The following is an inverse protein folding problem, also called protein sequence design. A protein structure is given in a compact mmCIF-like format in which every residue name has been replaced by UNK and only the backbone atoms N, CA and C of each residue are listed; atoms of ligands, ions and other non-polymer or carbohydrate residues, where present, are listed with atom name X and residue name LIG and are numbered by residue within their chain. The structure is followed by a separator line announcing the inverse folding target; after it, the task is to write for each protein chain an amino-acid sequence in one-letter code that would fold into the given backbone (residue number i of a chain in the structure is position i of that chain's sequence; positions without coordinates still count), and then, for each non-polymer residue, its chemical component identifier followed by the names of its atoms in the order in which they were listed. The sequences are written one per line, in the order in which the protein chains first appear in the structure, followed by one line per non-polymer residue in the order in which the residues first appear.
data_IF_065850809939
#
_entry.id   IF_065850809939
#
_cell.length_a   1.000
_cell.length_b   1.000
_cell.length_c   1.000
_cell.angle_alpha   90.00
_cell.angle_beta   90.00
_cell.angle_gamma   90.00
#
_symmetry.space_group_name_H-M   'P 1'
#
loop_
_entity.id
_entity.type
_entity.pdbx_description
1 polymer ?
#
# COMPACT_ATOMS: atom_id res chain seq x y z
N UNK A 1 7.87 3.17 15.60
CA UNK A 1 7.68 2.63 14.02
C UNK A 1 6.71 3.49 12.88
N UNK A 2 7.04 3.63 11.52
CA UNK A 2 6.65 4.43 10.65
C UNK A 2 4.73 3.67 10.53
N UNK A 3 4.88 2.49 10.20
CA UNK A 3 3.32 1.88 10.09
C UNK A 3 2.67 1.47 11.11
N UNK A 4 3.04 1.80 12.34
CA UNK A 4 1.82 1.44 13.59
C UNK A 4 1.31 3.19 13.62
N UNK A 5 2.37 4.27 13.58
CA UNK A 5 1.73 6.13 13.42
C UNK A 5 0.46 5.58 12.05
N UNK A 6 1.01 5.37 10.62
CA UNK A 6 0.03 5.15 9.53
C UNK A 6 -1.34 4.47 9.87
N UNK A 7 -1.07 3.36 11.09
CA UNK A 7 -2.30 2.54 11.16
C UNK A 7 -3.32 3.29 12.37
N UNK A 8 -2.29 3.86 13.23
CA UNK A 8 -3.38 4.86 14.22
C UNK A 8 -3.61 6.39 14.52
N UNK A 9 -3.20 6.72 12.91
CA UNK A 9 -3.74 7.86 12.28
C UNK A 9 -5.16 7.60 11.89
N UNK A 10 -5.23 6.70 10.90
CA UNK A 10 -6.51 6.51 10.15
C UNK A 10 -7.70 6.60 11.01
N UNK A 11 -8.52 7.88 10.02
CA UNK A 11 -9.77 8.04 10.28
C UNK A 11 -10.92 6.75 9.86
N UNK A 12 -10.49 5.77 10.23
CA UNK A 12 -11.27 4.73 10.27
C UNK A 12 -10.95 3.55 11.15
N UNK A 13 -12.64 3.42 12.15
CA UNK A 13 -12.44 2.98 13.56
C UNK A 13 -12.58 1.12 13.49
N UNK A 14 -12.99 1.13 12.34
CA UNK A 14 -13.26 -0.54 12.53
C UNK A 14 -11.97 -1.13 11.59
N UNK A 15 -10.93 -1.53 12.23
CA UNK A 15 -9.71 -1.87 11.62
C UNK A 15 -9.01 -2.89 12.83
N UNK A 16 -8.13 -3.60 11.58
CA UNK A 16 -6.82 -3.83 12.50
C UNK A 16 -5.67 -4.10 11.84
N UNK A 17 -4.93 -4.61 12.54
CA UNK A 17 -3.69 -4.82 11.50
C UNK A 17 -2.52 -6.10 11.40
N UNK A 18 -2.43 -6.52 10.69
CA UNK A 18 -1.24 -7.61 10.94
C UNK A 18 -0.37 -7.59 9.79
N UNK A 19 0.82 -7.38 11.29
CA UNK A 19 1.99 -7.35 10.64
C UNK A 19 2.84 -8.96 10.20
N UNK A 20 3.39 -9.27 9.24
CA UNK A 20 3.91 -10.20 9.14
C UNK A 20 5.40 -9.85 8.58
N UNK A 21 6.69 -10.10 9.76
CA UNK A 21 7.73 -10.73 10.00
C UNK A 21 8.41 -11.38 8.67
N UNK A 22 8.77 -11.17 7.56
CA UNK A 22 9.70 -12.58 6.76
C UNK A 22 11.09 -12.35 6.83
N UNK A 23 11.77 -12.74 7.87
CA UNK A 23 13.59 -11.83 8.51
C UNK A 23 13.14 -13.23 9.93
N UNK A 24 14.42 -14.56 9.47
CA UNK A 24 14.22 -15.27 11.06
C UNK A 24 15.18 -14.60 11.59
N UNK A 25 16.13 -13.44 11.71
CA UNK A 25 16.97 -13.36 12.60
C UNK A 25 15.76 -11.85 13.51
N UNK A 26 14.91 -11.49 12.97
CA UNK A 26 14.06 -10.91 13.51
C UNK A 26 13.24 -11.19 15.24
N UNK A 27 13.41 -10.77 16.44
CA UNK A 27 12.92 -11.52 17.55
C UNK A 27 11.69 -11.34 17.10
N UNK A 28 10.87 -11.66 17.69
CA UNK A 28 9.20 -11.66 17.70
C UNK A 28 8.69 -11.42 18.95
N UNK A 29 9.68 -11.74 20.24
CA UNK A 29 9.21 -11.52 21.43
C UNK A 29 8.65 -9.81 21.75
N UNK A 30 10.37 -9.05 21.30
CA UNK A 30 10.54 -7.85 21.04
C UNK A 30 9.56 -6.88 20.25
N UNK A 31 9.13 -7.60 19.27
CA UNK A 31 7.94 -6.98 18.28
C UNK A 31 6.48 -6.85 19.02
N UNK A 32 5.99 -8.23 19.83
CA UNK A 32 5.15 -8.76 20.71
C UNK A 32 4.84 -7.24 21.60
N UNK A 33 6.06 -7.38 22.45
CA UNK A 33 6.30 -6.27 23.78
C UNK A 33 5.93 -4.87 22.78
N UNK A 34 6.55 -4.38 21.69
CA UNK A 34 6.73 -3.05 21.12
C UNK A 34 4.50 -2.86 20.62
N UNK A 35 4.17 -3.89 20.48
CA UNK A 35 2.71 -3.77 19.78
C UNK A 35 1.06 -3.92 20.74
N UNK A 36 2.22 -4.43 22.06
CA UNK A 36 1.24 -4.88 23.12
C UNK A 36 0.30 -3.72 23.88
N UNK A 37 0.82 -2.60 23.29
CA UNK A 37 -0.55 -1.52 23.85
C UNK A 37 -1.26 -1.05 22.50
N UNK A 38 -1.53 -1.90 21.54
CA UNK A 38 -1.96 -1.37 20.21
C UNK A 38 -3.34 -3.22 20.29
N UNK A 39 -4.50 -2.57 20.88
CA UNK A 39 -5.36 -4.26 20.77
C UNK A 39 -5.62 -4.79 19.56
N UNK A 40 -5.49 -3.98 18.40
CA UNK A 40 -6.32 -4.46 17.24
C UNK A 40 -4.91 -4.32 15.90
N UNK A 41 -3.48 -4.81 16.71
CA UNK A 41 -2.51 -5.06 16.08
C UNK A 41 -1.91 -6.74 16.47
N UNK A 42 -1.35 -7.41 15.53
CA UNK A 42 -1.09 -8.47 15.58
C UNK A 42 0.58 -8.74 14.78
N UNK A 43 1.34 -9.58 14.98
CA UNK A 43 2.45 -9.90 14.65
C UNK A 43 2.39 -11.44 14.45
N UNK A 44 3.03 -11.52 13.60
CA UNK A 44 3.48 -13.32 13.36
C UNK A 44 4.51 -13.05 12.39
N UNK A 45 5.73 -14.22 12.80
CA UNK A 45 6.76 -14.07 11.82
C UNK A 45 6.53 -15.42 10.64
N UNK A 46 7.37 -15.72 9.67
CA UNK A 46 6.95 -16.30 8.22
C UNK A 46 8.74 -16.68 8.28
N UNK A 47 9.24 -17.86 7.69
CA UNK A 47 10.61 -18.18 7.51
C UNK A 47 10.99 -17.25 6.24
N UNK A 48 12.10 -17.11 6.13
CA UNK A 48 12.66 -16.22 5.18
C UNK A 48 12.19 -17.01 3.59
N UNK A 49 12.45 -18.31 3.33
CA UNK A 49 11.96 -18.58 2.27
C UNK A 49 10.94 -18.68 1.87
N UNK A 50 9.60 -18.14 2.37
CA UNK A 50 8.62 -17.69 1.54
C UNK A 50 8.78 -16.25 1.04
N UNK A 51 7.95 -16.46 -0.20
CA UNK A 51 7.90 -15.34 -1.05
C UNK A 51 6.65 -13.78 -0.26
N UNK A 52 7.24 -12.67 -0.89
CA UNK A 52 6.38 -11.84 -0.05
C UNK A 52 4.59 -12.06 -0.46
N UNK A 53 4.51 -13.15 -1.83
CA UNK A 53 2.84 -13.15 -2.42
C UNK A 53 2.63 -13.96 -1.15
N UNK A 54 3.75 -14.85 -0.36
CA UNK A 54 3.41 -16.29 0.40
C UNK A 54 3.00 -15.49 1.48
N UNK A 55 3.83 -14.32 1.76
CA UNK A 55 3.64 -13.75 3.11
C UNK A 55 1.90 -12.88 3.63
N UNK A 56 1.87 -12.32 2.07
CA UNK A 56 0.69 -11.32 1.85
C UNK A 56 -0.88 -12.22 2.20
N UNK A 57 -0.73 -13.60 1.50
CA UNK A 57 -1.55 -14.96 1.71
C UNK A 57 -1.83 -15.11 3.41
N UNK A 58 -0.72 -15.01 3.90
CA UNK A 58 -0.30 -16.12 5.45
C UNK A 58 -1.09 -14.71 6.06
N UNK A 59 -0.82 -13.11 6.20
CA UNK A 59 -1.34 -12.14 6.87
C UNK A 59 -3.29 -12.16 6.87
N UNK A 60 -3.46 -12.35 5.27
CA UNK A 60 -5.38 -12.42 5.12
C UNK A 60 -6.19 -13.27 5.39
N UNK A 61 -5.08 -14.60 5.01
CA UNK A 61 -5.98 -15.53 6.29
C UNK A 61 -6.35 -15.38 6.92
N UNK A 62 -5.51 -14.69 8.36
CA UNK A 62 -5.66 -14.41 9.52
C UNK A 62 -6.20 -13.29 9.71
N UNK A 63 -7.09 -12.53 9.22
CA UNK A 63 -8.03 -11.21 8.91
C UNK A 63 -9.46 -11.69 9.19
N UNK A 64 -10.00 -10.86 10.23
CA UNK A 64 -10.87 -11.14 10.53
C UNK A 64 -12.34 -10.17 9.81
N UNK A 65 -11.80 -8.89 8.89
CA UNK A 65 -12.61 -8.42 8.46
C UNK A 65 -12.85 -8.35 6.75
N UNK A 66 -13.74 -7.89 6.39
CA UNK A 66 -13.83 -8.46 4.76
C UNK A 66 -13.74 -7.11 3.69
N UNK A 67 -12.72 -6.53 4.10
CA UNK A 67 -11.79 -5.87 3.56
C UNK A 67 -10.36 -5.78 3.61
N UNK A 68 -9.38 -5.98 2.72
CA UNK A 68 -8.06 -6.15 3.06
C UNK A 68 -7.53 -5.02 2.30
N UNK A 69 -6.62 -4.45 3.26
CA UNK A 69 -5.81 -3.30 2.73
C UNK A 69 -4.38 -3.75 2.63
N UNK A 70 -3.17 -3.26 1.54
CA UNK A 70 -1.78 -3.40 2.34
C UNK A 70 -1.33 -2.20 2.86
N UNK A 71 -0.74 -2.15 3.74
CA UNK A 71 0.23 -0.99 3.93
C UNK A 71 1.48 -0.82 3.72
N UNK A 72 2.83 -0.37 2.77
CA UNK A 72 4.05 -0.60 2.78
C UNK A 72 4.63 0.18 4.24
N UNK A 73 5.71 -0.17 4.65
CA UNK A 73 6.36 -0.06 6.10
C UNK A 73 6.64 1.12 6.00
N UNK A 74 7.30 1.70 4.65
CA UNK A 74 8.33 2.91 4.56
C UNK A 74 7.43 4.24 3.80
N UNK A 75 6.43 3.63 3.61
CA UNK A 75 5.98 5.25 2.70
C UNK A 75 4.61 5.81 3.72
N UNK A 76 4.26 6.97 3.27
CA UNK A 76 3.10 7.65 4.11
C UNK A 76 1.59 7.56 3.60
N UNK A 77 0.75 6.91 4.68
CA UNK A 77 -0.70 7.11 4.62
C UNK A 77 -1.53 8.11 5.25
N UNK A 78 -1.76 9.22 5.12
CA UNK A 78 -2.51 10.09 5.54
C UNK A 78 -3.84 9.85 6.38
N UNK A 79 -4.13 10.40 7.40
CA UNK A 79 -5.63 10.33 8.45
C UNK A 79 -6.55 10.06 7.34
N UNK A 80 -6.92 10.19 6.05
CA UNK A 80 -7.87 9.94 5.25
C UNK A 80 -8.07 8.71 4.24
N UNK A 81 -6.78 7.94 4.07
CA UNK A 81 -6.20 7.19 3.09
C UNK A 81 -7.34 6.16 2.78
N UNK A 82 -7.53 5.10 3.99
CA UNK A 82 -8.79 4.44 4.28
C UNK A 82 -9.85 4.92 4.07
N UNK A 83 -10.73 5.84 4.25
CA UNK A 83 -11.64 6.30 4.21
C UNK A 83 -12.08 6.60 2.69
N UNK A 84 -11.66 7.37 1.84
CA UNK A 84 -11.34 7.84 0.62
C UNK A 84 -11.05 5.98 -0.13
N UNK A 85 -10.38 5.43 0.21
CA UNK A 85 -10.31 4.18 -0.75
C UNK A 85 -11.96 3.04 -0.51
N UNK A 86 -12.31 3.00 1.22
CA UNK A 86 -13.73 2.32 1.02
C UNK A 86 -14.88 3.18 0.39
N UNK A 87 -15.18 4.39 0.67
CA UNK A 87 -15.59 5.15 -0.20
C UNK A 87 -15.84 5.07 -1.44
N UNK A 88 -14.57 5.16 -1.88
CA UNK A 88 -14.33 4.84 -4.39
C UNK A 88 -14.71 2.92 -3.56
N UNK A 89 -14.77 2.51 -3.18
CA UNK A 89 -15.21 0.63 -3.02
C UNK A 89 -16.62 0.68 -3.18
N UNK A 90 -17.29 1.68 -2.44
CA UNK A 90 -18.78 1.20 -2.22
C UNK A 90 -18.86 2.64 -3.44
N UNK A 91 -19.27 3.32 -3.80
CA UNK A 91 -19.02 4.08 -5.10
C UNK A 91 -19.28 3.51 -6.48
N UNK A 92 -18.22 2.72 -6.54
CA UNK A 92 -17.46 2.25 -7.87
C UNK A 92 -18.68 0.69 -7.98
N UNK A 93 -18.78 -0.08 -6.58
CA UNK A 93 -18.72 -0.99 -6.71
C UNK A 93 -17.70 -1.69 -6.83
N UNK A 94 -16.61 -1.82 -6.87
CA UNK A 94 -15.52 -2.07 -8.09
C UNK A 94 -14.66 -3.39 -6.80
N UNK A 95 -14.18 -4.52 -7.05
CA UNK A 95 -13.51 -5.53 -6.34
C UNK A 95 -12.50 -4.96 -5.79
N UNK A 96 -11.69 -4.10 -6.06
CA UNK A 96 -10.29 -3.86 -6.40
C UNK A 96 -10.36 -2.17 -6.63
N UNK A 97 -9.58 -1.78 -5.32
CA UNK A 97 -9.43 -0.26 -5.24
C UNK A 97 -8.21 -0.13 -5.32
N UNK A 98 -7.11 0.90 -5.61
CA UNK A 98 -6.15 1.81 -5.29
C UNK A 98 -5.51 3.54 -5.73
N UNK A 99 -4.54 3.28 -6.15
CA UNK A 99 -4.06 4.48 -6.52
C UNK A 99 -2.90 4.28 -8.03
N UNK A 100 -3.46 4.75 -8.76
CA UNK A 100 -2.50 4.55 -9.95
C UNK A 100 -1.89 5.85 -10.24
N UNK A 101 -2.49 7.39 -10.44
CA UNK A 101 -1.94 8.32 -10.00
C UNK A 101 -1.83 8.27 -8.47
N UNK A 102 -0.38 8.88 -8.33
CA UNK A 102 0.10 8.59 -6.74
C UNK A 102 1.22 9.76 -6.66
N UNK A 103 1.27 10.51 -5.49
CA UNK A 103 1.94 11.02 -4.86
C UNK A 103 3.80 10.52 -4.62
N UNK A 104 5.06 10.67 -5.07
CA UNK A 104 6.12 10.36 -4.80
C UNK A 104 7.23 11.61 -4.56
N UNK A 105 7.66 10.99 -3.60
CA UNK A 105 8.30 12.24 -2.66
C UNK A 105 9.76 11.36 -2.90
N UNK A 106 10.74 12.39 -3.49
CA UNK A 106 12.21 11.91 -3.89
C UNK A 106 13.39 12.55 -2.81
N UNK A 107 13.30 11.92 -2.30
CA UNK A 107 14.25 12.36 -0.18
C UNK A 107 15.77 12.89 -1.21
N UNK A 108 15.97 12.23 -2.13
CA UNK A 108 17.43 12.82 -2.66
C UNK A 108 17.68 14.37 -2.76
N UNK A 109 16.44 14.67 -3.30
CA UNK A 109 16.27 16.19 -4.01
C UNK A 109 15.11 17.19 -3.37
N UNK A 110 14.63 16.51 -2.09
CA UNK A 110 13.26 17.13 -1.54
C UNK A 110 12.29 17.38 -2.48
N UNK A 111 12.01 16.49 -3.82
CA UNK A 111 11.10 16.88 -4.94
C UNK A 111 10.03 15.87 -4.41
N UNK A 112 8.87 16.62 -4.32
CA UNK A 112 7.25 16.13 -4.77
C UNK A 112 6.51 16.17 -5.89
N UNK A 113 6.20 15.47 -6.68
CA UNK A 113 5.72 14.81 -7.44
C UNK A 113 4.41 13.76 -7.67
N UNK A 114 3.58 14.08 -8.74
CA UNK A 114 2.07 13.57 -8.72
C UNK A 114 2.82 12.25 -10.13
N UNK A 115 3.28 11.32 -9.92
CA UNK A 115 2.91 9.99 -11.04
C UNK A 115 1.64 9.69 -11.66
N UNK A 116 1.77 9.80 -13.26
CA UNK A 116 0.98 9.00 -13.93
C UNK A 116 -0.32 9.90 -13.81
N UNK A 117 -0.24 11.77 -13.63
CA UNK A 117 -1.64 12.27 -13.21
C UNK A 117 -3.10 11.74 -13.98
N UNK A 118 -3.02 11.59 -14.88
CA UNK A 118 -3.73 10.99 -16.08
C UNK A 118 -4.71 9.48 -15.57
N UNK A 119 -4.42 8.94 -14.53
CA UNK A 119 -4.93 7.94 -14.50
C UNK A 119 -5.41 7.90 -12.88
N UNK A 120 -5.94 9.50 -12.46
CA UNK A 120 -7.22 9.54 -11.09
C UNK A 120 -8.21 9.23 -11.60
N UNK A 121 -9.31 8.54 -10.80
CA UNK A 121 -10.53 8.59 -10.33
C UNK A 121 -11.22 8.26 -11.52
N UNK A 122 -10.47 6.66 -12.34
CA UNK A 122 -11.29 6.16 -13.41
C UNK A 122 -10.70 4.50 -13.25
N UNK A 123 -11.97 3.55 -13.85
CA UNK A 123 -11.03 2.13 -13.82
C UNK A 123 -9.92 1.88 -14.49
N UNK A 124 -9.01 1.38 -14.29
CA UNK A 124 -7.92 0.91 -14.19
C UNK A 124 -7.45 -0.82 -14.82
N UNK A 125 -6.45 -1.16 -15.35
CA UNK A 125 -6.27 -2.43 -15.24
C UNK A 125 -4.62 -2.46 -14.21
N UNK A 126 -4.29 -1.12 -13.67
CA UNK A 126 -3.21 -1.38 -12.35
C UNK A 126 -2.87 0.18 -11.68
N UNK A 127 -2.89 -0.57 -10.13
CA UNK A 127 -2.48 0.59 -9.00
C UNK A 127 -1.63 -0.14 -8.45
N UNK A 128 -0.66 1.17 -7.60
CA UNK A 128 0.43 0.79 -6.78
C UNK A 128 0.10 -0.45 -5.87
N UNK A 129 0.72 -0.84 -5.75
CA UNK A 129 1.19 -2.13 -4.60
C UNK A 129 1.17 -2.09 -3.29
N UNK A 130 1.70 -1.18 -3.29
CA UNK A 130 1.37 -0.18 -1.31
C UNK A 130 -0.30 0.07 -1.56
N UNK A 131 -0.89 0.27 -2.24
CA UNK A 131 -2.35 1.38 -2.31
C UNK A 131 -3.38 -0.11 -2.33
N UNK A 132 -3.23 -1.03 -2.43
CA UNK A 132 -4.34 -2.28 -3.06
C UNK A 132 -5.21 -2.38 -1.37
N UNK A 133 -6.41 -1.78 -1.91
CA UNK A 133 -7.66 -2.12 -1.34
C UNK A 133 -8.72 -3.25 -2.14
N UNK A 134 -8.92 -4.20 -1.53
CA UNK A 134 -9.97 -5.16 -2.14
C UNK A 134 -10.73 -6.07 -0.77
N UNK A 135 -12.21 -6.65 -1.67
CA UNK A 135 -12.79 -7.46 -1.10
C UNK A 135 -12.26 -8.77 -0.77
N UNK A 136 -11.98 -9.47 0.51
CA UNK A 136 -11.42 -10.49 0.87
C UNK A 136 -11.99 -11.82 0.21
N UNK A 137 -13.21 -11.44 -0.24
CA UNK A 137 -14.13 -12.55 -1.14
C UNK A 137 -13.02 -12.90 -2.50
N UNK A 138 -11.99 -12.04 -3.16
CA UNK A 138 -11.53 -12.27 -4.12
C UNK A 138 -10.67 -13.46 -4.11
N UNK A 139 -9.92 -13.89 -3.07
CA UNK A 139 -9.30 -14.83 -2.71
C UNK A 139 -9.46 -16.04 -3.08
N UNK A 140 -10.90 -16.19 -2.92
CA UNK A 140 -11.60 -17.28 -3.56
C UNK A 140 -11.02 -17.92 -5.02
N UNK A 141 -10.97 -16.75 -5.79
CA UNK A 141 -10.17 -17.21 -7.67
C UNK A 141 -9.30 -16.40 -7.88
N UNK A 142 -8.52 -15.53 -6.59
CA UNK A 142 -7.52 -14.65 -6.92
C UNK A 142 -6.65 -14.54 -5.99
N UNK A 143 -5.38 -15.30 -6.04
CA UNK A 143 -4.81 -15.14 -4.57
C UNK A 143 -3.09 -14.11 -5.37
N UNK A 144 -2.54 -13.95 -4.24
CA UNK A 144 -1.08 -13.54 -4.68
C UNK A 144 -0.15 -14.77 -4.88
N UNK A 145 0.54 -14.73 -6.07
CA UNK A 145 1.17 -15.46 -6.30
C UNK A 145 2.87 -15.98 -5.87
N UNK A 146 3.56 -17.06 -5.64
CA UNK A 146 5.30 -17.22 -4.74
C UNK A 146 5.93 -16.28 -5.31
N UNK A 147 6.10 -15.00 -5.45
CA UNK A 147 6.61 -14.43 -5.97
C UNK A 147 6.86 -13.49 -5.14
N UNK A 148 8.49 -12.91 -5.03
CA UNK A 148 8.45 -11.35 -3.85
C UNK A 148 8.69 -10.01 -5.06
N UNK A 149 9.19 -9.95 -6.60
CA UNK A 149 8.94 -8.99 -7.44
C UNK A 149 7.77 -9.02 -8.07
N UNK A 150 7.01 -8.35 -8.15
CA UNK A 150 5.74 -8.45 -9.12
C UNK A 150 4.74 -9.08 -8.63
N UNK A 151 4.01 -9.63 -7.66
CA UNK A 151 3.10 -10.47 -7.10
C UNK A 151 1.75 -9.48 -7.03
N UNK A 152 2.23 -7.93 -6.89
CA UNK A 152 1.33 -6.98 -7.19
C UNK A 152 0.68 -7.53 -8.44
N UNK A 153 1.46 -6.89 -9.12
CA UNK A 153 0.81 -6.63 -10.52
C UNK A 153 0.38 -7.86 -11.45
N UNK A 154 1.02 -9.11 -11.18
CA UNK A 154 0.61 -10.37 -11.26
C UNK A 154 -0.93 -10.69 -10.61
N UNK A 155 -0.70 -10.02 -9.45
CA UNK A 155 -2.65 -10.36 -8.47
C UNK A 155 -3.78 -9.42 -9.28
N UNK A 156 -2.97 -8.54 -10.21
CA UNK A 156 -3.96 -7.43 -10.28
C UNK A 156 -3.97 -8.02 -11.94
N UNK A 157 -3.46 -8.82 -12.26
CA UNK A 157 -3.69 -8.94 -14.12
C UNK A 157 -4.57 -10.08 -13.59
N UNK A 158 -4.31 -11.24 -12.70
CA UNK A 158 -5.10 -11.53 -12.47
C UNK A 158 -6.44 -11.80 -12.14
N UNK A 159 -6.78 -10.15 -11.60
CA UNK A 159 -8.48 -10.27 -11.11
C UNK A 159 -8.80 -9.48 -12.43
N UNK A 160 -8.29 -8.62 -13.49
CA UNK A 160 -8.65 -8.39 -14.72
C UNK A 160 -8.90 -9.55 -15.33
N UNK A 161 -8.21 -10.53 -15.64
CA UNK A 161 -8.90 -11.58 -16.17
C UNK A 161 -9.54 -12.73 -15.44
N UNK A 162 -10.20 -12.37 -14.25
CA UNK A 162 -11.44 -12.85 -13.87
C UNK A 162 -12.66 -12.00 -13.41
N UNK A 163 -12.49 -11.04 -13.99
CA UNK A 163 -13.52 -9.34 -14.42
C UNK A 163 -13.94 -8.83 -13.40
N UNK A 164 -13.14 -9.04 -12.74
CA UNK A 164 -13.07 -7.98 -11.13
C UNK A 164 -12.62 -6.82 -11.49
N UNK A 165 -13.10 -5.61 -11.25
CA UNK A 165 -12.98 -4.34 -11.55
C UNK A 165 -12.49 -3.53 -10.78
N UNK A 166 -11.44 -2.70 -11.36
CA UNK A 166 -10.31 -2.05 -10.33
C UNK A 166 -10.43 -0.72 -10.75
N UNK A 167 -10.68 0.07 -9.71
CA UNK A 167 -10.37 1.41 -9.54
C UNK A 167 -9.53 2.20 -9.01
N UNK A 168 -9.03 3.25 -9.92
CA UNK A 168 -8.24 4.12 -9.07
C UNK A 168 -8.32 5.60 -8.75
N UNK A 169 -8.25 5.38 -7.30
CA UNK A 169 -8.28 6.98 -6.56
C UNK A 169 -7.57 8.06 -7.09
N UNK A 170 -7.96 8.92 -6.30
CA UNK A 170 -6.82 10.95 -6.58
C UNK A 170 -5.77 10.32 -6.03
N UNK A 171 -4.92 10.97 -6.48
CA UNK A 171 -3.33 11.25 -6.40
C UNK A 171 -3.25 11.31 -4.63
N UNK A 172 -3.80 11.59 -3.58
CA UNK A 172 -3.62 12.21 -2.69
C UNK A 172 -3.78 11.15 -1.65
N UNK A 173 -3.49 11.28 -0.27
CA UNK A 173 -3.45 11.24 0.99
C UNK A 173 -2.73 9.35 1.13
N UNK A 174 -1.33 9.53 0.01
CA UNK A 174 -0.88 8.19 0.16
C UNK A 174 0.52 9.04 -0.78
N UNK A 175 1.59 8.66 0.03
CA UNK A 175 2.79 8.97 -0.92
C UNK A 175 3.88 8.12 -0.91
N UNK A 176 4.17 7.60 -1.69
CA UNK A 176 5.39 6.80 -2.28
C UNK A 176 6.79 7.22 -1.66
N UNK A 177 7.43 6.95 -0.86
CA UNK A 177 8.62 7.78 -0.26
C UNK A 177 9.96 6.93 -1.23
N UNK A 178 10.71 7.46 -1.98
CA UNK A 178 11.75 7.06 -2.73
C UNK A 178 13.23 7.65 -1.82
N UNK A 179 13.60 6.64 -1.07
CA UNK A 179 14.84 7.00 -0.21
C UNK A 179 16.20 7.12 -1.06
N UNK A 180 16.93 7.51 -0.63
CA UNK A 180 18.55 8.36 -1.22
C UNK A 180 18.92 6.98 -1.13
N UNK A 181 19.21 5.67 -0.67
CA UNK A 181 20.32 4.74 -0.96
C UNK A 181 19.13 3.31 -1.65
N UNK A 182 19.38 3.60 -3.24
CA UNK A 182 18.83 2.88 -4.12
C UNK A 182 18.65 1.54 -4.16
N UNK A 183 19.62 0.67 -2.95
CA UNK A 183 19.98 -0.53 -2.47
C UNK A 183 18.89 -1.08 -1.64
N UNK A 184 17.86 -0.40 -0.85
CA UNK A 184 17.41 -0.43 0.02
C UNK A 184 15.73 -0.53 -0.30
N UNK A 185 15.71 -0.48 -1.73
CA UNK A 185 14.29 -0.19 -2.39
C UNK A 185 14.40 -1.47 -3.28
N UNK A 186 13.37 -2.26 -2.97
CA UNK A 186 12.22 -3.36 -3.90
C UNK A 186 12.59 -2.72 -5.56
N UNK A 187 12.48 -2.02 -5.64
CA UNK A 187 12.27 -0.97 -6.98
C UNK A 187 13.45 -0.25 -7.46
N UNK A 188 14.65 -0.28 -8.26
CA UNK A 188 15.72 0.32 -8.65
C UNK A 188 16.00 0.83 -9.51
N UNK A 189 14.91 1.31 -10.16
CA UNK A 189 14.59 2.15 -11.10
C UNK A 189 15.43 4.04 -11.26
N UNK A 190 15.84 4.10 -11.97
CA UNK A 190 16.53 5.69 -11.88
C UNK A 190 15.79 6.82 -11.52
N UNK A 191 15.58 7.48 -11.34
CA UNK A 191 14.84 8.98 -11.13
C UNK A 191 14.09 9.15 -12.04
N UNK A 192 14.94 9.79 -13.13
CA UNK A 192 14.90 10.16 -14.53
C UNK A 192 12.80 9.19 -15.12
N UNK A 193 12.89 8.49 -15.10
CA UNK A 193 12.03 7.12 -15.52
C UNK A 193 10.84 7.79 -14.04
N UNK A 194 10.75 8.40 -13.18
CA UNK A 194 9.67 8.82 -12.25
C UNK A 194 9.27 10.29 -12.45
N UNK A 195 10.35 10.84 -13.14
CA UNK A 195 9.69 12.43 -13.63
C UNK A 195 9.06 12.25 -15.21
N UNK A 196 9.56 11.57 -15.84
CA UNK A 196 8.68 11.02 -17.63
C UNK A 196 7.25 10.92 -16.74
N UNK A 197 6.28 12.07 -18.34
CA UNK A 197 4.84 12.19 -17.49
C UNK A 197 4.28 12.29 -16.15
N UNK A 198 5.40 12.86 -15.18
CA UNK A 198 4.93 13.34 -13.84
C UNK A 198 5.29 15.19 -13.71
N UNK A 199 3.73 15.51 -12.63
CA UNK A 199 3.55 16.62 -12.71
C UNK A 199 3.95 17.53 -11.42
N UNK A 200 5.75 17.98 -11.40
CA UNK A 200 5.92 18.40 -10.02
C UNK A 200 4.58 19.07 -9.03
N UNK A 201 5.00 19.21 -7.95
CA UNK A 201 3.87 19.51 -7.19
C UNK A 201 4.84 20.83 -6.02
N UNK A 202 5.92 20.40 -5.53
CA UNK A 202 7.21 21.47 -4.55
C UNK A 202 8.50 20.86 -4.48
N UNK A 203 9.03 21.33 -4.38
CA UNK A 203 10.28 21.53 -3.33
C UNK A 203 10.11 21.36 -1.96
N UNK A 204 10.40 20.57 -1.24
CA UNK A 204 9.99 20.99 0.55
C UNK A 204 10.43 19.40 1.41
N UNK A 205 10.65 20.10 2.17
CA UNK A 205 10.90 19.17 2.97
C UNK A 205 9.55 18.36 4.14
N UNK A 206 8.31 19.36 3.91
CA UNK A 206 7.45 19.03 4.77
C UNK A 206 6.14 18.49 3.62
N UNK A 207 6.70 17.50 2.64
CA UNK A 207 5.56 16.65 1.68
C UNK A 207 4.41 16.33 2.35
N UNK A 208 4.16 15.75 3.71
CA UNK A 208 2.91 15.24 4.25
C UNK A 208 1.85 16.01 4.22
N UNK A 209 1.89 17.79 4.07
CA UNK A 209 0.77 18.81 4.19
C UNK A 209 0.23 19.00 2.93
N UNK A 210 1.22 18.39 1.70
CA UNK A 210 0.38 18.65 0.37
C UNK A 210 -0.25 17.01 0.27
N UNK A 211 -0.03 16.45 1.19
CA UNK A 211 -0.84 14.75 0.43
C UNK A 211 -2.16 14.63 1.20
N UNK A 212 -2.15 15.61 2.23
CA UNK A 212 -3.84 15.22 3.13
C UNK A 212 -4.59 16.20 2.24
N UNK A 213 -5.77 15.05 2.05
CA UNK A 213 -7.32 15.48 1.81
C UNK A 213 -8.41 15.24 2.58
N UNK A 214 -9.47 16.08 2.61
CA UNK A 214 -10.58 15.76 3.60
C UNK A 214 -11.78 15.15 3.53
N UNK A 215 -11.90 14.59 1.64
CA UNK A 215 -13.34 14.58 1.51
C UNK A 215 -14.08 12.97 2.02
#
# INVERSE_FOLDING_TARGET
MNILNNYRIQRYKRKELIIIINKDSINLKEWRKKVASYPNVTVYQVPERHSLGQCLNCGICRAKYPLITKFDHDDYYSPYYLREQVEALLRTRSEVIGKHACLVYLVASNKLLIRSPQYKNKFVGFVQGGTLLFRKKVLKNVRFSNLSLGEDVKFLRDCTRKGYAIYATSPYNYVYIRRKDKRTHTWQVGDRRFLIGSRPVAVTKHFRRFAVRRY
#
